data_IF_852073926308
#
_entry.id   IF_852073926308
#
_cell.length_a   1.000
_cell.length_b   1.000
_cell.length_c   1.000
_cell.angle_alpha   90.00
_cell.angle_beta   90.00
_cell.angle_gamma   90.00
#
_symmetry.space_group_name_H-M   'P 1'
#
loop_
_entity.id
_entity.type
_entity.pdbx_description
1 polymer ?
#
# COMPACT_ATOMS: atom_id res chain seq x y z
N UNK A 1 -4.62 -0.83 -20.18
CA UNK A 1 -5.30 -1.96 -20.41
C UNK A 1 -6.73 -1.06 -19.41
N UNK A 2 -8.05 -0.63 -19.76
CA UNK A 2 -9.06 -0.24 -19.44
C UNK A 2 -9.49 -1.79 -18.61
N UNK A 3 -10.52 -1.10 -17.42
CA UNK A 3 -10.97 -2.62 -16.22
C UNK A 3 -12.22 -1.68 -16.78
N UNK A 4 -13.17 -2.96 -17.12
CA UNK A 4 -14.51 -2.95 -17.56
C UNK A 4 -14.97 -3.53 -16.34
N UNK A 5 -14.36 -4.18 -15.06
CA UNK A 5 -14.95 -4.74 -13.93
C UNK A 5 -14.71 -3.92 -12.81
N UNK A 6 -15.59 -3.96 -11.19
CA UNK A 6 -14.63 -3.48 -10.17
C UNK A 6 -14.00 -4.45 -9.51
N UNK A 7 -13.77 -5.39 -10.25
CA UNK A 7 -12.31 -6.41 -9.50
C UNK A 7 -11.44 -5.89 -10.00
N UNK A 8 -10.00 -5.59 -8.85
CA UNK A 8 -8.84 -5.60 -8.79
C UNK A 8 -8.53 -5.96 -10.26
N UNK A 9 -7.40 -5.42 -10.89
CA UNK A 9 -6.25 -5.94 -12.08
C UNK A 9 -5.27 -7.01 -11.10
N UNK A 10 -4.88 -7.74 -11.84
CA UNK A 10 -3.58 -8.52 -11.22
C UNK A 10 -2.25 -7.66 -11.18
N UNK A 11 -2.25 -6.65 -11.53
CA UNK A 11 -1.28 -5.99 -11.89
C UNK A 11 -1.61 -5.07 -10.11
N UNK A 12 -2.45 -4.53 -9.88
CA UNK A 12 -2.93 -3.90 -8.77
C UNK A 12 -2.80 -4.77 -7.50
N UNK A 13 -2.97 -5.70 -7.54
CA UNK A 13 -2.95 -6.61 -6.33
C UNK A 13 -1.39 -7.29 -6.83
N UNK A 14 -0.69 -7.44 -7.43
CA UNK A 14 1.08 -7.56 -7.30
C UNK A 14 1.75 -6.32 -6.45
N UNK A 15 0.72 -5.34 -7.47
CA UNK A 15 1.65 -3.60 -6.55
C UNK A 15 1.29 -3.55 -5.34
N UNK A 16 0.66 -3.95 -4.71
CA UNK A 16 -0.29 -3.40 -3.23
C UNK A 16 0.64 -4.68 -2.54
N UNK A 17 1.08 -5.82 -2.99
CA UNK A 17 1.83 -7.45 -2.45
C UNK A 17 2.66 -6.88 -2.66
N UNK A 18 3.56 -6.40 -2.91
CA UNK A 18 5.00 -5.81 -3.74
C UNK A 18 5.40 -4.80 -2.39
N UNK A 19 4.45 -4.19 -1.88
CA UNK A 19 4.57 -3.20 -0.94
C UNK A 19 4.76 -3.94 0.74
N UNK A 20 3.63 -5.04 0.85
CA UNK A 20 3.70 -5.28 1.71
C UNK A 20 4.79 -6.26 2.05
N UNK A 21 5.60 -6.65 0.78
CA UNK A 21 6.37 -7.96 0.59
C UNK A 21 8.16 -6.35 1.38
N UNK A 22 7.64 -5.68 0.71
CA UNK A 22 8.93 -4.59 1.10
C UNK A 22 8.76 -3.63 2.10
N UNK A 23 8.14 -3.98 3.60
CA UNK A 23 7.79 -3.03 4.13
C UNK A 23 9.22 -2.88 4.99
N UNK A 24 9.77 -3.87 5.10
CA UNK A 24 11.69 -3.39 5.94
C UNK A 24 12.17 -2.66 5.46
N UNK A 25 11.98 -2.93 3.72
CA UNK A 25 13.11 -2.16 2.72
C UNK A 25 12.01 -0.54 2.91
N UNK A 26 10.59 -0.20 3.00
CA UNK A 26 10.59 0.97 3.05
C UNK A 26 10.97 1.26 4.13
N UNK A 27 10.80 0.91 5.36
CA UNK A 27 11.04 0.71 6.61
C UNK A 27 12.88 1.75 6.90
N UNK A 28 13.37 1.59 6.10
CA UNK A 28 15.31 1.72 5.87
C UNK A 28 15.02 3.23 5.75
N UNK A 29 14.15 3.49 4.80
CA UNK A 29 14.22 4.96 4.29
C UNK A 29 12.45 6.04 4.71
N UNK A 30 12.11 5.75 5.80
CA UNK A 30 12.00 6.29 7.12
C UNK A 30 12.15 6.53 8.02
N UNK A 31 12.79 8.11 8.25
CA UNK A 31 13.56 8.59 9.35
C UNK A 31 12.99 8.28 10.83
N UNK A 32 13.64 7.97 11.47
CA UNK A 32 12.92 7.83 12.84
C UNK A 32 11.57 6.95 12.99
N UNK A 33 10.73 6.03 11.88
CA UNK A 33 9.95 5.63 12.39
C UNK A 33 9.91 4.47 12.16
N UNK A 34 9.12 3.35 13.35
CA UNK A 34 9.21 2.14 12.63
C UNK A 34 7.52 1.87 12.40
N UNK A 35 8.20 0.48 10.99
CA UNK A 35 6.26 0.24 11.08
C UNK A 35 6.12 -1.42 12.35
N UNK A 36 5.26 -1.29 12.63
CA UNK A 36 4.49 -1.59 13.30
C UNK A 36 3.81 -2.99 13.18
N UNK A 37 2.84 -2.87 11.79
CA UNK A 37 2.21 -3.86 10.82
C UNK A 37 2.08 -3.44 10.01
N UNK A 38 1.30 -4.18 9.14
CA UNK A 38 0.77 -3.90 7.45
C UNK A 38 -0.42 -4.53 7.32
N UNK A 39 -1.58 -4.35 6.80
CA UNK A 39 -2.39 -4.61 6.63
C UNK A 39 -2.89 -4.57 5.05
N UNK A 40 -3.17 -5.59 4.16
CA UNK A 40 -3.59 -5.27 3.24
C UNK A 40 -4.67 -5.37 2.82
N UNK A 41 -5.43 -5.03 1.88
CA UNK A 41 -6.69 -4.82 1.40
C UNK A 41 -7.35 -5.40 -0.29
N UNK A 42 -7.04 -6.64 -0.78
CA UNK A 42 -6.44 -6.72 -2.19
C UNK A 42 -7.76 -7.11 -2.65
N UNK A 43 -8.30 -7.17 -1.98
CA UNK A 43 -10.24 -7.72 -2.69
C UNK A 43 -11.29 -6.47 -2.88
N UNK A 44 -10.54 -5.15 -3.34
CA UNK A 44 -11.62 -4.00 -3.51
C UNK A 44 -11.18 -3.66 -4.73
N UNK A 45 -11.69 -2.69 -5.35
CA UNK A 45 -11.53 -2.04 -6.57
C UNK A 45 -10.40 -1.16 -6.87
N UNK A 46 -10.43 -0.84 -5.75
CA UNK A 46 -8.64 0.04 -5.72
C UNK A 46 -7.80 -0.82 -4.10
N UNK A 47 -7.16 -1.61 -4.28
CA UNK A 47 -6.18 -2.02 -3.61
C UNK A 47 -5.25 -1.41 -2.31
N UNK A 48 -5.71 -2.06 -1.30
CA UNK A 48 -4.82 -0.70 -0.28
C UNK A 48 -3.71 -1.49 0.69
N UNK A 49 -2.90 -0.87 1.34
CA UNK A 49 -2.09 -1.49 2.02
C UNK A 49 -1.77 -0.18 3.31
N UNK A 50 -2.38 -0.59 4.07
CA UNK A 50 -2.18 -0.06 5.59
C UNK A 50 -0.92 -0.01 6.18
N UNK A 51 -0.09 0.88 6.67
CA UNK A 51 0.52 0.90 7.16
C UNK A 51 0.58 1.25 8.89
N UNK A 52 1.02 1.27 9.95
CA UNK A 52 1.35 1.77 11.13
C UNK A 52 2.04 1.46 11.86
N UNK A 53 2.26 2.76 12.13
CA UNK A 53 4.10 3.30 12.32
C UNK A 53 3.87 3.68 13.53
N UNK A 54 5.01 3.93 14.18
CA UNK A 54 5.14 4.74 15.30
C UNK A 54 6.53 6.11 15.32
N UNK A 55 6.19 7.10 15.69
CA UNK A 55 8.00 7.90 15.40
C UNK A 55 8.45 7.29 16.93
N UNK A 56 9.57 8.59 16.42
CA UNK A 56 10.54 8.55 17.70
C UNK A 56 10.20 8.66 18.89
N UNK A 57 8.91 9.42 18.87
CA UNK A 57 8.57 10.10 20.31
C UNK A 57 7.50 8.80 21.22
N UNK A 58 7.15 7.37 20.12
CA UNK A 58 6.49 6.75 20.71
C UNK A 58 4.80 6.94 19.90
N UNK A 59 4.51 7.98 19.27
CA UNK A 59 2.60 8.32 18.64
C UNK A 59 3.26 7.67 17.66
N UNK A 60 1.69 6.96 17.33
CA UNK A 60 1.24 6.18 16.08
C UNK A 60 0.91 7.21 15.05
N UNK A 61 1.06 6.23 13.90
CA UNK A 61 0.35 6.75 13.02
C UNK A 61 -0.04 5.79 11.91
N UNK A 62 -0.62 5.97 10.90
CA UNK A 62 -1.16 5.57 9.84
C UNK A 62 -1.14 5.63 8.27
N UNK A 63 -0.65 5.13 7.66
CA UNK A 63 -0.24 5.58 6.24
C UNK A 63 -1.03 4.75 5.48
N UNK A 64 -2.12 5.17 4.32
CA UNK A 64 -2.76 3.97 3.67
C UNK A 64 -2.15 4.23 2.12
N UNK A 65 -1.75 3.41 1.51
CA UNK A 65 -1.50 3.61 0.11
C UNK A 65 -2.28 2.84 -0.68
N UNK A 66 -3.03 3.35 -1.57
CA UNK A 66 -4.15 3.34 -2.46
C UNK A 66 -3.81 2.81 -3.71
N UNK A 67 -4.18 1.74 -4.58
CA UNK A 67 -3.34 1.46 -5.59
C UNK A 67 -4.53 1.79 -7.09
N UNK A 68 -4.02 2.72 -7.51
CA UNK A 68 -5.24 3.13 -8.57
C UNK A 68 -4.52 3.18 -10.67
N UNK A 69 -4.94 2.33 -11.07
CA UNK A 69 -4.39 2.18 -12.64
C UNK A 69 -4.90 3.65 -13.30
N UNK A 70 -4.14 3.83 -13.35
CA UNK A 70 -4.75 5.28 -14.78
C UNK A 70 -5.03 4.47 -16.19
N UNK A 71 -6.04 5.40 -16.28
CA UNK A 71 -6.60 4.61 -17.96
C UNK A 71 -5.65 5.10 -18.59
N UNK A 72 -5.90 3.74 -20.05
CA UNK A 72 -4.90 4.09 -20.98
C UNK A 72 -4.93 5.47 -21.83
N UNK A 73 -6.04 6.23 -21.80
CA UNK A 73 -5.98 7.89 -22.35
C UNK A 73 -6.15 8.58 -21.09
N UNK A 74 -4.99 9.21 -20.50
CA UNK A 74 -5.45 10.30 -19.92
C UNK A 74 -4.91 11.40 -19.71
#
# INVERSE_FOLDING_TARGET
MKTSSYNPSPLEVDFANALYILQKEIEKHLQNNQIRSVETHLKRDNPMVKFSLVDKDGDPHEVVVRIVQIPDKF
#
